data_IF_562689264650
#
_entry.id   IF_562689264650
#
_cell.length_a   1.000
_cell.length_b   1.000
_cell.length_c   1.000
_cell.angle_alpha   90.00
_cell.angle_beta   90.00
_cell.angle_gamma   90.00
#
_symmetry.space_group_name_H-M   'P 1'
#
loop_
_entity.id
_entity.type
_entity.pdbx_description
1 polymer ?
#
# COMPACT_ATOMS: atom_id res chain seq x y z
N UNK A 1 -3.53 -29.09 -1.37
CA UNK A 1 -4.47 -28.40 -1.64
C UNK A 1 -3.81 -27.51 -3.16
N UNK A 2 -4.66 -27.93 -4.23
CA UNK A 2 -4.58 -26.70 -4.67
C UNK A 2 -4.93 -25.31 -4.75
N UNK A 3 -4.20 -24.14 -5.06
CA UNK A 3 -5.08 -22.80 -5.54
C UNK A 3 -4.62 -21.92 -6.66
N UNK A 4 -5.42 -21.36 -7.02
CA UNK A 4 -5.04 -20.12 -8.12
C UNK A 4 -4.87 -19.13 -7.51
N UNK A 5 -3.52 -18.50 -7.87
CA UNK A 5 -2.92 -17.41 -7.77
C UNK A 5 -2.19 -16.49 -8.65
N UNK A 6 -2.92 -15.57 -8.73
CA UNK A 6 -3.04 -14.22 -9.64
C UNK A 6 -0.89 -13.51 -9.28
N UNK A 7 -1.03 -13.58 -10.78
CA UNK A 7 0.77 -13.34 -11.10
C UNK A 7 0.22 -11.57 -11.56
N UNK A 8 0.69 -10.39 -11.45
CA UNK A 8 0.66 -9.20 -11.93
C UNK A 8 1.58 -8.05 -11.13
N UNK A 9 1.28 -6.88 -11.95
CA UNK A 9 2.38 -5.83 -11.53
C UNK A 9 3.02 -5.27 -12.91
N UNK A 10 3.35 -4.28 -12.98
CA UNK A 10 4.76 -3.87 -13.56
C UNK A 10 5.57 -4.13 -14.12
N UNK A 11 6.38 -5.08 -12.94
CA UNK A 11 7.34 -5.82 -13.69
C UNK A 11 7.87 -7.31 -14.18
N UNK A 12 6.17 -7.77 -14.18
CA UNK A 12 5.93 -9.08 -14.59
C UNK A 12 5.78 -8.73 -16.12
N UNK A 13 6.13 -10.18 -17.12
CA UNK A 13 6.49 -9.98 -18.68
C UNK A 13 4.96 -10.42 -19.12
N UNK A 14 4.35 -11.55 -18.47
CA UNK A 14 3.41 -11.93 -18.40
C UNK A 14 2.21 -12.09 -17.37
N UNK A 15 1.56 -11.15 -17.33
CA UNK A 15 0.61 -11.21 -16.31
C UNK A 15 -0.71 -12.11 -16.88
N UNK A 16 -1.02 -13.34 -15.34
CA UNK A 16 -2.19 -14.40 -15.74
C UNK A 16 -2.09 -14.63 -14.12
N UNK A 17 -2.68 -16.01 -14.15
CA UNK A 17 -3.17 -17.00 -13.16
C UNK A 17 -2.27 -17.97 -13.62
N UNK A 18 -1.78 -18.69 -11.84
CA UNK A 18 -0.71 -19.79 -11.31
C UNK A 18 -1.42 -20.88 -10.90
N UNK A 19 -1.58 -21.55 -10.99
CA UNK A 19 -2.57 -22.66 -10.65
C UNK A 19 -1.07 -23.92 -9.35
N UNK A 20 -1.20 -23.64 -8.32
CA UNK A 20 0.04 -23.86 -7.41
C UNK A 20 -0.74 -24.83 -6.22
N UNK A 21 0.06 -25.39 -5.66
CA UNK A 21 -0.57 -26.14 -3.94
C UNK A 21 0.53 -24.95 -3.00
N UNK A 22 -0.15 -25.03 -1.85
CA UNK A 22 0.00 -24.22 -1.14
C UNK A 22 1.60 -24.42 -0.44
N UNK A 23 2.32 -23.74 -0.06
CA UNK A 23 4.02 -24.30 0.15
C UNK A 23 4.59 -24.32 -1.11
N UNK A 24 4.19 -24.42 -2.16
CA UNK A 24 4.99 -24.08 -3.40
C UNK A 24 6.08 -22.81 -3.23
N UNK A 25 7.66 -22.66 -3.41
CA UNK A 25 8.37 -21.58 -3.78
C UNK A 25 7.73 -20.83 -5.06
N UNK A 26 8.21 -19.73 -4.30
CA UNK A 26 7.48 -18.28 -5.29
C UNK A 26 8.53 -18.50 -6.30
N UNK A 27 9.67 -18.71 -6.30
CA UNK A 27 11.00 -19.17 -7.16
C UNK A 27 10.49 -20.08 -8.07
N UNK A 28 9.56 -20.94 -7.70
CA UNK A 28 9.35 -22.04 -9.08
C UNK A 28 8.11 -21.18 -10.35
N UNK A 29 7.22 -20.44 -10.60
CA UNK A 29 6.23 -19.87 -11.37
C UNK A 29 6.32 -17.92 -11.50
N UNK A 30 7.27 -17.56 -10.81
CA UNK A 30 7.27 -16.05 -10.51
C UNK A 30 8.50 -15.75 -11.02
N UNK A 31 9.69 -16.01 -10.64
CA UNK A 31 11.46 -15.94 -10.98
C UNK A 31 11.11 -15.64 -12.26
N UNK A 32 10.86 -16.96 -13.66
CA UNK A 32 11.04 -16.65 -14.83
C UNK A 32 10.03 -15.56 -15.37
N UNK A 33 9.02 -15.35 -14.44
CA UNK A 33 8.31 -14.12 -14.63
C UNK A 33 8.76 -12.42 -14.95
N UNK A 34 9.72 -12.51 -14.37
CA UNK A 34 9.97 -11.22 -14.01
C UNK A 34 10.59 -10.52 -14.70
N UNK A 35 10.60 -9.05 -15.44
CA UNK A 35 11.36 -8.59 -16.42
C UNK A 35 12.82 -8.36 -15.87
N UNK A 36 12.88 -8.22 -14.31
CA UNK A 36 14.61 -7.99 -14.30
C UNK A 36 14.70 -9.01 -12.83
N UNK A 37 15.91 -9.46 -12.30
CA UNK A 37 16.35 -10.01 -11.71
C UNK A 37 16.16 -9.10 -10.23
N UNK A 38 16.68 -8.02 -10.38
CA UNK A 38 17.23 -6.95 -9.33
C UNK A 38 16.38 -5.78 -9.44
N UNK A 39 16.24 -4.57 -8.58
CA UNK A 39 15.49 -3.43 -8.83
C UNK A 39 14.43 -3.91 -8.68
N UNK A 40 13.08 -4.84 -8.53
CA UNK A 40 11.92 -5.27 -8.15
C UNK A 40 11.77 -5.79 -6.66
N UNK A 41 10.35 -5.23 -6.39
CA UNK A 41 9.69 -5.15 -5.19
C UNK A 41 8.65 -6.93 -5.34
N UNK A 42 9.23 -7.44 -4.86
CA UNK A 42 7.92 -8.85 -4.78
C UNK A 42 6.95 -8.40 -3.46
N UNK A 43 5.53 -8.50 -3.71
CA UNK A 43 4.52 -8.24 -2.62
C UNK A 43 3.63 -9.78 -2.70
N UNK A 44 3.22 -10.19 -1.36
CA UNK A 44 2.32 -10.96 -1.26
C UNK A 44 1.15 -10.23 -1.35
N UNK A 45 0.04 -10.58 -2.45
CA UNK A 45 -1.23 -9.66 -2.28
C UNK A 45 -1.04 -8.27 -2.98
N UNK A 46 -1.44 -7.22 -2.73
CA UNK A 46 -2.22 -5.93 -3.64
C UNK A 46 -0.67 -5.17 -2.82
N UNK A 47 -0.44 -3.88 -3.93
CA UNK A 47 0.61 -3.19 -3.50
C UNK A 47 0.42 -2.37 -2.18
N UNK A 48 -0.78 -1.78 -1.89
CA UNK A 48 -1.72 -1.33 -0.71
C UNK A 48 -1.78 -1.83 0.54
N UNK A 49 -2.12 -2.86 0.62
CA UNK A 49 -2.01 -4.06 1.84
C UNK A 49 -1.02 -5.09 1.82
N UNK A 50 -0.30 -5.53 0.58
CA UNK A 50 0.47 -6.61 1.11
C UNK A 50 1.62 -6.80 1.83
N UNK A 51 2.19 -7.84 1.96
CA UNK A 51 3.70 -7.53 2.32
C UNK A 51 4.65 -8.38 1.58
N UNK A 52 5.79 -7.38 1.56
CA UNK A 52 7.10 -7.79 1.12
C UNK A 52 7.32 -8.99 1.36
N UNK A 53 7.41 -10.06 0.47
CA UNK A 53 7.99 -10.98 -0.08
C UNK A 53 9.18 -11.39 -1.04
N UNK A 54 10.07 -12.28 -1.10
CA UNK A 54 11.11 -12.74 -2.12
C UNK A 54 10.89 -13.87 -2.69
N UNK A 55 11.66 -14.80 -3.30
CA UNK A 55 11.24 -15.66 -4.11
C UNK A 55 11.63 -16.68 -3.20
N UNK A 56 12.22 -16.47 -2.66
CA UNK A 56 12.85 -17.60 -1.86
C UNK A 56 11.83 -18.25 -0.84
N UNK A 57 10.46 -17.17 -0.75
CA UNK A 57 9.11 -17.65 0.34
C UNK A 57 8.27 -18.32 -0.52
N UNK A 58 7.34 -18.64 0.28
CA UNK A 58 6.30 -19.80 -0.09
C UNK A 58 4.77 -19.61 -0.28
N UNK A 59 4.09 -20.03 -1.46
CA UNK A 59 2.54 -19.77 -1.38
C UNK A 59 2.35 -19.80 -0.07
N UNK A 60 1.57 -18.97 0.98
CA UNK A 60 0.72 -19.14 1.95
C UNK A 60 -0.64 -19.48 1.44
N UNK A 61 -1.56 -19.53 2.78
CA UNK A 61 -2.70 -20.50 2.94
C UNK A 61 -3.54 -19.22 2.42
N UNK A 62 -3.24 -18.38 2.43
CA UNK A 62 -4.10 -16.75 2.35
C UNK A 62 -3.57 -15.65 0.91
N UNK A 63 -2.83 -16.24 0.53
CA UNK A 63 -1.58 -16.02 -0.68
C UNK A 63 -2.79 -15.73 -1.98
N UNK A 64 -3.06 -14.52 -2.42
CA UNK A 64 -4.54 -15.07 -3.39
C UNK A 64 -3.90 -14.43 -4.86
N UNK A 65 -2.55 -13.53 -4.22
CA UNK A 65 -2.01 -12.94 -5.77
C UNK A 65 -0.26 -12.18 -4.94
N UNK A 66 0.38 -12.11 -6.20
CA UNK A 66 1.75 -11.70 -6.49
C UNK A 66 1.97 -11.00 -7.10
N UNK A 67 2.24 -9.58 -6.57
CA UNK A 67 2.23 -8.55 -7.25
C UNK A 67 4.04 -8.04 -7.29
N UNK A 68 4.39 -7.47 -8.55
CA UNK A 68 5.97 -7.49 -8.65
C UNK A 68 5.91 -5.63 -9.15
N UNK A 69 6.49 -4.58 -8.60
CA UNK A 69 6.82 -3.54 -8.80
C UNK A 69 8.09 -3.19 -8.78
N UNK A 70 8.67 -1.99 -9.92
CA UNK A 70 10.12 -1.25 -9.40
C UNK A 70 10.35 -0.81 -7.92
N UNK A 71 11.64 -1.49 -7.14
CA UNK A 71 11.72 -1.24 -5.95
C UNK A 71 12.70 0.53 -5.67
N UNK A 72 12.87 0.74 -6.79
CA UNK A 72 12.83 2.18 -7.12
C UNK A 72 14.42 2.85 -6.74
N UNK A 73 15.48 1.87 -6.15
CA UNK A 73 16.17 1.96 -5.61
C UNK A 73 17.62 2.60 -6.55
N UNK A 74 17.47 1.93 -7.76
CA UNK A 74 18.31 2.42 -8.83
C UNK A 74 18.50 4.14 -9.46
N UNK A 75 17.53 4.82 -8.80
CA UNK A 75 17.09 6.36 -9.09
C UNK A 75 17.74 7.07 -8.39
N UNK A 76 19.10 7.71 -8.64
CA UNK A 76 20.26 8.74 -7.96
C UNK A 76 19.49 10.09 -8.28
N UNK A 77 18.48 10.45 -8.17
CA UNK A 77 18.20 11.98 -8.05
C UNK A 77 18.54 13.13 -7.77
N UNK A 78 19.52 13.59 -8.21
CA UNK A 78 20.32 14.77 -7.78
C UNK A 78 18.99 16.17 -8.26
N UNK A 79 18.77 16.89 -7.52
CA UNK A 79 17.80 18.09 -7.56
C UNK A 79 16.34 17.16 -8.29
N UNK A 80 15.82 16.44 -8.06
CA UNK A 80 14.92 15.68 -7.89
C UNK A 80 13.22 16.57 -7.72
N UNK A 81 13.69 17.79 -7.02
CA UNK A 81 12.87 18.62 -6.37
C UNK A 81 12.21 19.27 -7.88
N UNK A 82 13.06 19.65 -7.94
CA UNK A 82 12.75 20.87 -9.32
C UNK A 82 12.19 19.77 -11.04
N UNK A 83 12.96 18.83 -11.19
CA UNK A 83 11.98 17.91 -12.02
C UNK A 83 10.48 18.13 -12.59
N UNK A 84 10.10 18.30 -13.65
CA UNK A 84 8.74 18.37 -14.28
C UNK A 84 7.65 17.21 -13.66
N UNK A 85 8.29 15.84 -13.52
CA UNK A 85 7.92 14.87 -13.07
C UNK A 85 6.40 14.33 -14.23
N UNK A 86 6.42 14.39 -15.07
CA UNK A 86 5.42 14.35 -16.04
C UNK A 86 4.91 12.86 -16.22
N UNK A 87 5.32 11.88 -15.85
CA UNK A 87 5.05 10.97 -15.60
C UNK A 87 4.83 10.36 -13.83
N UNK A 88 5.23 10.82 -13.12
CA UNK A 88 4.72 10.50 -11.67
C UNK A 88 3.14 10.99 -11.52
N UNK A 89 2.16 9.90 -10.23
CA UNK A 89 0.85 10.42 -10.16
C UNK A 89 0.77 11.44 -9.34
N UNK A 90 0.09 11.70 -8.65
CA UNK A 90 0.26 13.17 -7.49
C UNK A 90 -1.42 13.21 -7.34
N UNK A 91 -1.64 13.00 -6.21
CA UNK A 91 -3.12 13.50 -5.53
C UNK A 91 -3.57 14.99 -5.59
N UNK A 92 -2.22 16.04 -5.43
CA UNK A 92 -2.57 17.18 -4.74
C UNK A 92 -1.94 18.55 -5.84
N UNK A 93 -1.89 17.21 -7.39
CA UNK A 93 -1.52 17.99 -8.55
C UNK A 93 -0.75 18.73 -8.51
N UNK A 94 0.84 18.31 -7.75
CA UNK A 94 2.18 19.08 -7.30
C UNK A 94 2.55 18.59 -8.56
N UNK A 95 2.73 17.94 -9.44
CA UNK A 95 3.41 17.00 -10.66
C UNK A 95 2.72 17.46 -11.97
N UNK A 96 3.41 17.84 -13.18
CA UNK A 96 2.58 18.43 -13.65
C UNK A 96 1.84 17.21 -14.94
N UNK A 97 2.13 16.02 -14.32
CA UNK A 97 0.80 14.84 -15.31
C UNK A 97 0.00 14.58 -15.38
N UNK A 98 -0.57 15.82 -14.64
CA UNK A 98 -1.84 16.06 -14.64
C UNK A 98 -2.29 17.05 -16.22
N UNK A 99 -1.42 17.61 -16.38
CA UNK A 99 -1.42 18.08 -18.10
C UNK A 99 -1.82 17.35 -18.95
N UNK A 100 -1.00 16.13 -19.19
CA UNK A 100 -0.74 14.96 -20.34
C UNK A 100 -2.20 14.16 -20.18
N UNK A 101 -3.52 14.34 -19.62
CA UNK A 101 -4.51 13.55 -20.07
C UNK A 101 -5.36 12.96 -18.72
N UNK A 102 -6.00 12.07 -18.72
CA UNK A 102 -7.04 11.67 -17.58
C UNK A 102 -6.77 9.93 -17.99
N UNK A 103 -6.54 9.73 -19.34
CA UNK A 103 -5.75 8.08 -19.68
C UNK A 103 -4.62 7.60 -19.56
N UNK A 104 -3.82 8.26 -18.31
CA UNK A 104 -2.76 8.13 -18.54
C UNK A 104 -2.29 6.91 -17.43
N UNK A 105 -1.66 6.04 -17.68
CA UNK A 105 -0.86 4.55 -16.93
C UNK A 105 0.30 5.33 -16.11
N UNK A 106 0.18 5.24 -15.03
CA UNK A 106 1.50 5.42 -14.23
C UNK A 106 2.02 4.35 -13.26
N UNK A 107 2.89 3.58 -13.84
CA UNK A 107 3.72 2.78 -13.53
C UNK A 107 4.69 3.22 -11.50
N UNK A 108 3.98 3.34 -10.81
CA UNK A 108 4.05 3.03 -9.22
C UNK A 108 5.69 2.64 -8.83
N UNK A 109 6.34 2.98 -8.14
CA UNK A 109 7.54 2.21 -7.46
C UNK A 109 7.26 1.86 -5.84
N UNK A 110 8.28 1.29 -5.05
CA UNK A 110 7.82 1.33 -3.82
C UNK A 110 8.64 2.27 -3.21
N UNK A 111 8.22 3.18 -3.33
CA UNK A 111 9.34 4.60 -2.95
C UNK A 111 8.11 5.66 -2.63
N UNK A 112 8.57 6.01 -0.85
CA UNK A 112 7.58 7.21 -0.11
C UNK A 112 7.76 8.14 -0.92
N UNK A 113 7.45 8.65 -1.98
CA UNK A 113 7.56 9.97 -2.16
C UNK A 113 7.05 11.52 -1.75
N UNK A 114 7.53 11.69 -0.66
CA UNK A 114 7.89 12.48 0.72
C UNK A 114 8.37 12.27 1.82
N UNK A 115 8.17 13.03 2.86
CA UNK A 115 8.90 12.86 4.10
C UNK A 115 7.34 12.61 5.33
N UNK A 116 7.50 11.98 6.14
CA UNK A 116 6.70 12.00 7.28
C UNK A 116 6.77 13.11 7.80
N UNK A 117 5.47 13.42 8.27
CA UNK A 117 4.99 14.89 8.76
C UNK A 117 4.00 14.60 9.62
N UNK A 118 3.70 15.46 10.67
CA UNK A 118 2.44 15.65 11.55
C UNK A 118 1.38 15.23 10.99
N UNK A 119 0.32 14.80 11.35
CA UNK A 119 -0.68 14.49 10.86
C UNK A 119 -1.56 16.40 10.53
N UNK A 120 -2.22 16.45 9.76
CA UNK A 120 -3.43 17.10 8.93
C UNK A 120 -4.27 17.05 8.77
N UNK A 121 -5.46 17.62 9.10
CA UNK A 121 -6.84 17.39 8.73
C UNK A 121 -6.91 18.32 7.58
N UNK A 122 -6.91 16.97 6.10
CA UNK A 122 -7.04 17.64 5.17
C UNK A 122 -8.47 17.20 4.49
N UNK A 123 -8.77 16.57 5.16
CA UNK A 123 -10.38 16.13 4.57
C UNK A 123 -10.02 15.16 2.97
N UNK A 124 -8.94 14.36 2.92
CA UNK A 124 -8.84 13.77 1.92
C UNK A 124 -8.73 12.15 2.12
N UNK A 125 -8.84 12.33 3.62
CA UNK A 125 -9.76 10.27 3.95
C UNK A 125 -11.08 10.25 3.47
N UNK A 126 -11.71 11.36 3.84
CA UNK A 126 -13.36 10.93 3.33
C UNK A 126 -13.71 10.98 2.30
N UNK A 127 -12.62 11.28 1.01
CA UNK A 127 -12.97 10.87 -0.43
C UNK A 127 -12.40 9.55 -0.96
N UNK A 128 -11.78 9.09 0.19
CA UNK A 128 -11.32 7.38 -0.07
C UNK A 128 -11.75 6.54 0.73
N UNK A 129 -12.36 6.79 1.74
CA UNK A 129 -12.55 5.53 2.56
C UNK A 129 -13.98 5.11 2.51
N UNK A 130 -14.35 3.49 2.14
CA UNK A 130 -15.00 3.24 1.82
C UNK A 130 -16.53 2.76 2.63
N UNK A 131 -16.42 4.07 3.50
CA UNK A 131 -17.66 3.90 4.52
C UNK A 131 -17.26 5.54 4.95
N UNK A 132 -19.05 5.37 5.82
CA UNK A 132 -19.44 6.86 6.45
C UNK A 132 -18.54 6.92 7.68
N UNK A 133 -17.62 7.16 7.65
CA UNK A 133 -17.19 7.64 9.58
C UNK A 133 -15.79 8.71 9.41
N UNK A 134 -15.73 9.26 10.88
CA UNK A 134 -15.05 10.51 10.78
C UNK A 134 -13.28 9.96 10.61
N UNK A 135 -12.74 9.62 9.61
CA UNK A 135 -11.49 8.98 9.97
C UNK A 135 -10.52 9.62 10.11
N UNK A 136 -10.34 11.03 9.58
CA UNK A 136 -9.07 11.58 10.27
C UNK A 136 -9.56 11.92 11.66
N UNK A 137 -10.88 11.77 12.28
CA UNK A 137 -10.28 12.18 13.73
C UNK A 137 -10.34 10.56 14.32
N UNK A 138 -11.11 9.72 14.14
CA UNK A 138 -10.20 8.39 14.42
C UNK A 138 -8.96 8.24 14.63
N UNK A 139 -8.15 8.29 13.42
CA UNK A 139 -6.64 8.30 13.44
C UNK A 139 -5.86 9.02 14.63
N UNK A 140 -6.40 10.42 14.93
CA UNK A 140 -6.08 11.75 15.66
C UNK A 140 -5.97 10.72 16.48
N UNK A 141 -7.90 10.20 17.61
CA UNK A 141 -7.46 9.84 18.86
C UNK A 141 -6.76 8.34 18.80
N UNK A 142 -6.18 7.73 18.29
CA UNK A 142 -5.60 6.65 18.20
C UNK A 142 -4.32 7.34 18.21
N UNK A 143 -3.63 8.14 17.57
CA UNK A 143 -2.11 9.02 18.09
C UNK A 143 -2.34 9.67 19.24
N UNK A 144 -3.40 10.31 19.71
CA UNK A 144 -3.35 10.88 21.07
C UNK A 144 -3.80 9.93 21.95
N UNK A 145 -4.00 8.79 22.10
CA UNK A 145 -4.36 7.58 22.88
C UNK A 145 -5.51 8.15 23.65
N UNK A 146 -6.61 8.56 23.24
CA UNK A 146 -7.54 9.03 23.39
C UNK A 146 -8.80 7.43 23.74
N UNK A 147 -9.16 6.79 24.19
CA UNK A 147 -9.89 5.70 24.22
C UNK A 147 -11.20 5.82 24.08
N UNK A 148 -11.71 6.71 24.68
CA UNK A 148 -13.33 6.97 24.95
C UNK A 148 -13.75 7.53 23.15
N UNK A 149 -13.15 8.16 22.70
CA UNK A 149 -13.14 8.76 21.33
C UNK A 149 -13.01 7.90 20.50
N UNK A 150 -11.97 6.99 20.72
CA UNK A 150 -11.85 6.18 19.26
C UNK A 150 -13.00 5.12 19.46
N UNK A 151 -13.33 4.77 20.60
CA UNK A 151 -14.65 3.84 20.54
C UNK A 151 -15.60 4.85 20.11
N UNK A 152 -15.99 5.90 20.82
CA UNK A 152 -17.12 7.02 20.10
C UNK A 152 -17.11 6.90 18.79
N UNK A 153 -15.74 6.94 18.12
CA UNK A 153 -15.89 7.48 16.71
C UNK A 153 -15.67 6.10 15.85
N UNK A 154 -16.05 4.97 16.37
CA UNK A 154 -15.87 3.59 15.88
C UNK A 154 -15.10 2.56 15.28
N UNK A 155 -14.00 2.68 15.97
CA UNK A 155 -12.81 1.91 16.01
C UNK A 155 -12.74 0.81 15.72
N UNK A 156 -14.24 0.08 16.10
CA UNK A 156 -14.37 -1.34 15.92
C UNK A 156 -15.24 -1.79 15.04
N UNK A 157 -15.64 -0.88 14.37
CA UNK A 157 -16.11 -1.03 12.29
C UNK A 157 -15.38 -0.99 11.52
N UNK A 158 -13.82 -0.54 11.56
CA UNK A 158 -12.87 -0.63 10.67
C UNK A 158 -12.14 -1.97 10.57
N UNK A 159 -11.00 -1.51 10.08
CA UNK A 159 -9.46 -2.72 9.86
C UNK A 159 -8.95 -2.27 9.16
N UNK A 160 -7.56 -2.56 9.78
CA UNK A 160 -6.59 -1.84 9.11
C UNK A 160 -6.01 -1.49 7.73
N UNK A 161 -6.90 -2.58 6.95
CA UNK A 161 -7.12 -2.57 5.29
C UNK A 161 -7.89 -1.42 4.45
N UNK A 162 -8.82 -1.07 5.46
CA UNK A 162 -10.03 -0.23 5.38
C UNK A 162 -9.18 1.16 4.56
N UNK A 163 -8.12 1.73 5.42
CA UNK A 163 -7.35 2.68 5.74
C UNK A 163 -5.92 2.64 4.45
N UNK A 164 -5.85 1.62 3.51
CA UNK A 164 -4.68 1.97 2.74
C UNK A 164 -4.88 2.66 1.42
N UNK A 165 -6.10 2.89 1.09
CA UNK A 165 -6.04 4.11 -0.03
C UNK A 165 -6.11 5.12 0.88
N UNK A 166 -6.89 5.52 2.04
CA UNK A 166 -6.50 6.68 2.64
C UNK A 166 -4.90 7.12 3.02
N UNK A 167 -3.70 5.86 3.15
CA UNK A 167 -2.61 5.65 3.57
C UNK A 167 -1.64 6.47 2.27
N UNK A 168 -2.18 5.58 1.10
CA UNK A 168 -1.72 6.11 -0.55
C UNK A 168 -1.42 7.73 -0.42
N UNK A 169 -3.38 8.28 -0.60
CA UNK A 169 -3.66 9.76 -0.62
C UNK A 169 -3.00 10.66 0.45
N UNK A 170 -2.23 10.09 1.81
CA UNK A 170 -2.15 10.64 2.93
C UNK A 170 -1.22 11.53 2.32
N UNK A 171 -1.46 13.28 2.62
CA UNK A 171 -0.02 14.02 2.44
C UNK A 171 1.05 14.37 3.70
N UNK A 172 0.48 13.95 4.77
CA UNK A 172 1.50 13.48 6.08
C UNK A 172 2.43 12.51 5.88
N UNK A 173 2.27 11.46 4.89
CA UNK A 173 3.12 10.32 4.90
C UNK A 173 2.75 9.45 5.97
N UNK A 174 1.52 9.02 6.88
CA UNK A 174 1.72 8.24 7.98
C UNK A 174 1.61 6.99 7.64
N UNK A 175 2.08 5.69 8.23
CA UNK A 175 1.32 5.08 8.19
C UNK A 175 -0.24 4.38 9.04
N UNK A 176 -1.17 4.35 8.00
CA UNK A 176 -2.16 4.25 8.86
C UNK A 176 -2.79 3.44 9.50
N UNK A 177 -2.58 2.08 8.58
CA UNK A 177 -2.46 0.72 8.63
C UNK A 177 -1.76 0.37 9.90
N UNK A 178 -1.05 0.79 9.95
CA UNK A 178 -0.22 0.59 11.31
C UNK A 178 -0.67 1.27 12.57
N UNK A 179 -1.24 2.47 12.29
CA UNK A 179 -1.95 2.83 14.10
C UNK A 179 -3.16 2.74 13.95
N UNK A 180 -3.74 2.10 13.06
CA UNK A 180 -5.13 1.50 13.23
C UNK A 180 -5.09 0.61 14.07
N UNK A 181 -3.99 -0.64 13.48
CA UNK A 181 -3.78 -1.41 14.12
C UNK A 181 -3.37 -1.98 15.64
N UNK A 182 -2.02 -1.05 15.81
CA UNK A 182 -1.85 -0.59 17.25
C UNK A 182 -2.85 -0.76 18.33
N UNK A 183 -3.99 0.91 17.95
CA UNK A 183 -5.28 1.19 18.06
C UNK A 183 -6.04 -0.33 18.78
N UNK A 184 -6.52 -0.97 17.54
CA UNK A 184 -6.58 -2.28 18.01
C UNK A 184 -5.95 -2.96 19.20
N UNK A 185 -4.86 -2.95 18.98
CA UNK A 185 -3.91 -3.92 19.97
C UNK A 185 -4.27 -3.12 21.27
N UNK A 186 -4.43 -2.07 21.41
CA UNK A 186 -4.20 -0.82 22.41
C UNK A 186 -5.73 -1.36 23.10
N UNK A 187 -6.95 -1.20 22.78
CA UNK A 187 -8.46 -1.58 23.13
C UNK A 187 -8.24 -3.06 23.52
N UNK A 188 -7.90 -3.60 22.45
CA UNK A 188 -7.62 -5.50 23.59
C UNK A 188 -7.08 -5.62 24.88
N UNK A 189 -6.15 -5.03 24.72
CA UNK A 189 -5.68 -5.29 26.21
C UNK A 189 -6.16 -4.73 27.48
N UNK A 190 -6.78 -3.13 26.95
CA UNK A 190 -7.51 -2.61 28.06
C UNK A 190 -8.79 -3.53 28.19
N UNK A 191 -9.23 -4.73 27.52
CA UNK A 191 -10.72 -5.30 27.48
C UNK A 191 -10.53 -6.52 28.08
N UNK A 192 -8.97 -6.61 28.25
CA UNK A 192 -9.01 -8.61 28.58
C UNK A 192 -8.41 -8.01 30.06
#
# INVERSE_FOLDING_TARGET
>A
MHKTVAVAGSEIKTPGYAEVLVGTPLSSFVANQLKAADHVRLINGNPLTGVKTTTADFVGGHTSEITAIPEGDDNDEMLGWILPRTDQFSTSRSYLSWLFGKKKEYNLDARVKGGERHMIMSGEYDKVLPMDIYGEYLIKAIITGDIDKQEQLGIYEVSPEDFAVAEFVDSSKLELQKIVREGLNTLRKENA
#
